data_IF_015065398185
#
_entry.id   IF_015065398185
#
_cell.length_a   1.000
_cell.length_b   1.000
_cell.length_c   1.000
_cell.angle_alpha   90.00
_cell.angle_beta   90.00
_cell.angle_gamma   90.00
#
_symmetry.space_group_name_H-M   'P 1'
#
loop_
_entity.id
_entity.type
_entity.pdbx_description
1 polymer ?
#
# COMPACT_ATOMS: atom_id res chain seq x y z
N UNK A 1 -17.03 -1.02 -6.11
CA UNK A 1 -16.19 -1.14 -6.32
C UNK A 1 -14.75 -2.13 -6.11
N UNK A 2 -14.30 -2.39 -6.95
CA UNK A 2 -12.93 -3.84 -6.56
C UNK A 2 -12.27 -3.27 -5.79
N UNK A 3 -11.26 -3.80 -5.08
CA UNK A 3 -10.28 -4.18 -4.26
C UNK A 3 -9.22 -3.44 -4.95
N UNK A 4 -8.92 -3.94 -6.16
CA UNK A 4 -7.74 -3.15 -6.90
C UNK A 4 -6.46 -3.68 -6.05
N UNK A 5 -5.18 -2.75 -6.79
CA UNK A 5 -3.76 -3.07 -6.12
C UNK A 5 -3.51 -3.32 -4.82
N UNK A 6 -4.83 -3.07 -4.16
CA UNK A 6 -4.55 -3.40 -2.50
C UNK A 6 -5.02 -4.57 -1.72
N UNK A 7 -5.73 -4.75 -3.06
CA UNK A 7 -6.25 -6.63 -2.67
C UNK A 7 -5.29 -7.64 -1.74
N UNK A 8 -3.71 -7.33 -1.95
CA UNK A 8 -3.17 -8.61 -1.30
C UNK A 8 -3.15 -7.98 -0.09
N UNK A 9 -3.02 -6.74 0.28
CA UNK A 9 -2.94 -6.52 1.76
C UNK A 9 -4.36 -6.49 2.53
N UNK A 10 -5.23 -6.48 1.91
CA UNK A 10 -6.82 -6.31 2.12
C UNK A 10 -7.26 -8.08 2.83
N UNK A 11 -6.46 -9.35 1.92
CA UNK A 11 -6.94 -10.71 1.86
C UNK A 11 -5.78 -11.23 3.11
N UNK A 12 -4.76 -10.28 3.54
CA UNK A 12 -3.78 -10.84 4.35
C UNK A 12 -4.88 -10.27 6.01
N UNK A 13 -5.06 -9.16 5.79
CA UNK A 13 -6.39 -9.00 6.94
C UNK A 13 -7.47 -9.43 6.83
N UNK A 14 -8.22 -9.96 6.20
CA UNK A 14 -8.77 -10.71 6.00
C UNK A 14 -8.30 -12.47 6.69
N UNK A 15 -7.81 -12.66 6.13
CA UNK A 15 -6.90 -14.21 6.31
C UNK A 15 -6.71 -14.12 8.18
N UNK A 16 -5.80 -12.72 8.68
CA UNK A 16 -5.54 -12.50 9.80
C UNK A 16 -6.75 -12.86 11.05
N UNK A 17 -7.79 -11.91 10.56
CA UNK A 17 -9.21 -12.05 11.67
C UNK A 17 -9.79 -13.18 11.17
N UNK A 18 -9.51 -14.33 10.00
CA UNK A 18 -10.04 -15.57 9.96
C UNK A 18 -9.02 -16.31 10.94
N UNK A 19 -7.88 -16.02 11.02
CA UNK A 19 -6.88 -17.14 12.08
C UNK A 19 -6.93 -16.41 13.55
N UNK A 20 -7.59 -15.42 13.76
CA UNK A 20 -8.08 -15.12 15.28
C UNK A 20 -9.22 -15.79 15.73
N UNK A 21 -10.13 -16.16 14.68
CA UNK A 21 -11.35 -16.88 14.93
C UNK A 21 -11.03 -18.28 14.98
N UNK A 22 -10.12 -18.81 14.45
CA UNK A 22 -10.28 -20.50 14.00
C UNK A 22 -8.43 -20.84 14.39
N UNK A 23 -8.94 -21.32 15.47
CA UNK A 23 -7.49 -22.22 16.53
C UNK A 23 -6.68 -22.93 15.52
N UNK A 24 -5.46 -22.96 15.33
CA UNK A 24 -4.68 -24.14 15.43
C UNK A 24 -4.78 -24.14 13.92
N UNK A 25 -4.63 -23.77 12.95
CA UNK A 25 -5.38 -23.36 10.90
C UNK A 25 -4.45 -23.28 10.16
N UNK A 26 -4.17 -22.64 9.20
CA UNK A 26 -3.63 -22.14 7.83
C UNK A 26 -4.76 -21.29 7.21
N UNK A 27 -3.92 -20.68 6.60
CA UNK A 27 -4.69 -19.77 6.21
C UNK A 27 -3.65 -19.20 4.47
N UNK A 28 -4.06 -19.74 3.50
CA UNK A 28 -3.24 -19.30 2.00
C UNK A 28 -3.83 -17.64 1.26
N UNK A 29 -3.53 -17.07 1.41
CA UNK A 29 -3.75 -16.11 0.60
C UNK A 29 -2.81 -16.13 -0.75
N UNK A 30 -3.66 -15.83 -2.10
CA UNK A 30 -3.10 -16.28 -3.12
C UNK A 30 -3.58 -14.89 -3.91
N UNK A 31 -2.95 -13.91 -4.51
CA UNK A 31 -2.42 -13.34 -5.20
C UNK A 31 -2.53 -12.85 -7.05
N UNK A 32 -3.15 -12.83 -7.83
CA UNK A 32 -3.09 -13.26 -9.06
C UNK A 32 -3.02 -12.24 -9.82
N UNK A 33 -2.79 -11.45 -11.01
CA UNK A 33 -3.32 -10.18 -12.07
C UNK A 33 -2.66 -11.24 -13.16
N UNK A 34 -3.72 -10.98 -14.03
CA UNK A 34 -3.69 -11.18 -15.39
C UNK A 34 -4.21 -9.61 -16.29
N UNK A 35 -3.65 -9.44 -17.11
CA UNK A 35 -3.82 -8.25 -17.67
C UNK A 35 -4.74 -8.44 -19.03
N UNK A 36 -5.21 -9.41 -19.65
CA UNK A 36 -5.87 -10.02 -20.76
C UNK A 36 -6.64 -9.94 -20.95
N UNK A 37 -7.93 -9.26 -19.79
CA UNK A 37 -9.30 -8.70 -20.29
C UNK A 37 -9.39 -6.84 -20.13
N UNK A 38 -8.08 -6.56 -19.37
CA UNK A 38 -8.02 -5.00 -18.76
C UNK A 38 -7.05 -4.37 -20.01
N UNK A 39 -7.10 -5.35 -20.86
CA UNK A 39 -5.72 -4.71 -22.05
C UNK A 39 -6.79 -3.73 -22.58
N UNK A 40 -6.51 -1.77 -22.80
CA UNK A 40 -7.05 -1.30 -23.61
C UNK A 40 -6.89 -0.86 -25.20
N UNK A 41 -7.94 -1.43 -26.08
CA UNK A 41 -7.63 -0.83 -27.53
C UNK A 41 -8.35 0.31 -28.19
N UNK A 42 -8.43 1.36 -27.15
CA UNK A 42 -8.75 2.72 -27.80
C UNK A 42 -7.24 3.73 -27.69
N UNK A 43 -7.81 4.81 -28.32
CA UNK A 43 -6.69 5.82 -28.29
C UNK A 43 -6.83 7.33 -26.85
N UNK A 44 -7.68 6.67 -26.25
CA UNK A 44 -7.73 7.84 -24.99
C UNK A 44 -6.45 7.79 -23.89
N UNK A 45 -5.80 8.86 -24.08
CA UNK A 45 -4.13 8.96 -23.27
C UNK A 45 -4.40 8.60 -21.47
N UNK A 46 -5.19 9.03 -21.12
CA UNK A 46 -5.24 8.78 -19.47
C UNK A 46 -5.80 6.86 -19.39
N UNK A 47 -6.54 6.29 -20.32
CA UNK A 47 -6.33 4.49 -20.11
C UNK A 47 -5.66 3.79 -20.85
N UNK A 48 -4.42 4.54 -22.09
CA UNK A 48 -3.48 4.06 -22.64
C UNK A 48 -2.43 3.76 -21.13
N UNK A 49 -2.39 4.70 -20.17
CA UNK A 49 -1.27 4.53 -19.07
C UNK A 49 -1.05 3.03 -18.41
N UNK A 50 -2.68 2.49 -18.55
CA UNK A 50 -2.86 1.27 -17.83
C UNK A 50 -1.85 0.02 -18.53
N UNK A 51 -1.43 -0.25 -19.70
CA UNK A 51 -0.74 -0.71 -20.97
C UNK A 51 0.18 -0.83 -20.33
N UNK A 52 0.81 0.51 -20.15
CA UNK A 52 2.17 1.03 -19.95
C UNK A 52 2.93 0.32 -18.37
N UNK A 53 2.02 0.44 -17.69
CA UNK A 53 2.05 0.31 -15.82
C UNK A 53 1.92 -1.30 -15.75
N UNK A 54 0.50 -1.97 -16.54
CA UNK A 54 0.36 -3.11 -16.02
C UNK A 54 1.28 -4.10 -16.35
N UNK A 55 1.46 -5.44 -15.82
CA UNK A 55 1.90 -6.59 -15.92
C UNK A 55 1.50 -8.32 -15.04
N UNK A 56 1.09 -8.93 -15.96
CA UNK A 56 0.93 -10.37 -15.01
C UNK A 56 1.97 -10.74 -14.09
N UNK A 57 1.31 -10.88 -12.95
CA UNK A 57 1.98 -11.63 -11.80
C UNK A 57 1.21 -12.11 -10.51
N UNK A 58 1.84 -13.19 -9.59
CA UNK A 58 1.40 -13.39 -8.62
C UNK A 58 2.29 -13.98 -7.32
N UNK A 59 1.32 -13.95 -6.70
CA UNK A 59 2.10 -14.17 -5.27
C UNK A 59 1.30 -15.48 -4.17
N UNK A 60 1.64 -16.01 -3.24
CA UNK A 60 1.26 -16.83 -2.33
C UNK A 60 1.71 -16.92 -1.27
N UNK A 61 1.07 -16.60 -0.12
CA UNK A 61 1.43 -16.25 1.35
C UNK A 61 0.47 -17.13 2.04
N UNK A 62 1.35 -18.06 3.24
CA UNK A 62 0.99 -19.21 4.18
C UNK A 62 1.14 -18.52 5.38
N UNK A 63 0.21 -18.25 6.16
CA UNK A 63 -0.14 -17.76 7.13
C UNK A 63 -0.78 -18.80 8.30
N UNK A 64 -0.05 -18.68 9.58
CA UNK A 64 -0.41 -19.68 10.60
C UNK A 64 -0.55 -19.16 11.72
N UNK A 65 -1.30 -19.70 12.93
CA UNK A 65 -1.92 -19.22 14.14
C UNK A 65 -1.21 -20.15 15.24
N UNK A 66 -0.75 -21.52 14.24
CA UNK A 66 0.06 -22.78 15.44
C UNK A 66 1.27 -22.32 15.93
N UNK A 67 1.35 -22.24 17.55
CA UNK A 67 2.39 -22.18 18.41
C UNK A 67 3.66 -22.72 17.44
N UNK A 68 3.58 -24.33 17.19
CA UNK A 68 4.67 -24.64 16.75
C UNK A 68 5.19 -23.92 15.59
N UNK A 69 4.57 -23.15 14.72
CA UNK A 69 5.19 -22.79 13.41
C UNK A 69 6.02 -21.70 13.60
N UNK A 70 6.05 -20.80 14.73
CA UNK A 70 6.44 -20.18 15.38
C UNK A 70 7.77 -19.37 15.49
N UNK A 71 8.60 -20.49 15.33
CA UNK A 71 9.64 -20.12 15.49
C UNK A 71 10.30 -20.98 13.69
N UNK A 72 9.87 -21.17 12.92
CA UNK A 72 9.80 -21.37 11.30
C UNK A 72 9.67 -19.88 10.74
N UNK A 73 8.43 -19.60 11.07
CA UNK A 73 7.89 -18.03 10.25
C UNK A 73 9.12 -17.09 9.91
N UNK A 74 8.97 -16.78 8.76
CA UNK A 74 10.13 -15.97 8.46
C UNK A 74 9.77 -14.44 8.73
N UNK A 75 8.47 -14.05 9.45
CA UNK A 75 7.71 -12.69 9.51
C UNK A 75 6.50 -12.96 10.41
N UNK A 76 6.60 -11.59 11.49
CA UNK A 76 5.13 -12.22 11.98
C UNK A 76 4.27 -10.52 11.85
N UNK A 77 3.14 -11.08 11.53
CA UNK A 77 2.57 -9.87 11.29
C UNK A 77 1.46 -9.19 12.40
N UNK A 78 2.29 -7.79 12.86
CA UNK A 78 1.54 -7.52 14.17
C UNK A 78 0.44 -6.13 14.02
N UNK A 79 0.53 -5.41 12.23
CA UNK A 79 -0.66 -4.48 12.71
C UNK A 79 -1.56 -4.38 10.77
N UNK A 80 -2.16 -4.13 10.85
CA UNK A 80 -2.94 -3.88 9.68
C UNK A 80 -4.15 -2.82 9.81
N UNK A 81 -3.82 -1.93 9.09
CA UNK A 81 -4.42 -0.52 9.12
C UNK A 81 -5.07 -0.36 7.38
N UNK A 82 -6.56 0.01 7.55
CA UNK A 82 -7.13 0.06 6.64
C UNK A 82 -7.93 1.41 6.61
N UNK A 83 -7.85 2.56 5.59
CA UNK A 83 -8.30 3.51 5.35
C UNK A 83 -9.27 3.41 3.76
N UNK A 84 -10.57 3.84 3.75
CA UNK A 84 -11.43 3.46 2.88
C UNK A 84 -12.19 4.90 2.24
N UNK A 85 -11.78 6.08 1.45
CA UNK A 85 -12.89 6.98 0.71
C UNK A 85 -13.63 7.22 -0.29
N UNK A 86 -14.19 5.85 -0.56
CA UNK A 86 -15.07 5.77 -1.97
C UNK A 86 -16.12 6.72 -1.54
N UNK A 87 -16.29 7.45 -0.48
CA UNK A 87 -18.09 7.70 -0.15
C UNK A 87 -17.72 9.40 -0.57
N UNK A 88 -16.45 9.71 -1.11
CA UNK A 88 -15.68 10.50 -1.63
C UNK A 88 -16.11 10.42 -3.52
N UNK A 89 -16.72 11.55 -3.85
CA UNK A 89 -17.09 11.11 -5.40
C UNK A 89 -15.61 11.18 -6.04
N UNK A 90 -14.71 11.88 -5.42
CA UNK A 90 -13.28 12.34 -5.93
C UNK A 90 -12.47 10.93 -5.85
N UNK A 91 -12.81 10.61 -4.82
CA UNK A 91 -11.59 9.44 -3.96
C UNK A 91 -12.58 7.96 -5.32
N UNK A 92 -13.60 8.41 -5.15
CA UNK A 92 -14.36 7.15 -6.16
C UNK A 92 -14.08 7.14 -7.52
N UNK A 93 -14.28 8.18 -8.21
CA UNK A 93 -14.13 8.11 -9.47
C UNK A 93 -12.80 8.10 -10.00
N UNK A 94 -11.53 8.20 -9.26
CA UNK A 94 -10.06 8.68 -9.46
C UNK A 94 -9.49 7.59 -10.01
N UNK A 95 -10.32 6.03 -10.18
CA UNK A 95 -9.40 5.06 -11.04
C UNK A 95 -11.09 4.21 -11.00
N UNK A 96 -11.70 3.99 -12.18
CA UNK A 96 -12.87 4.11 -12.91
C UNK A 96 -12.54 3.14 -13.86
N UNK A 97 -13.34 1.87 -14.12
CA UNK A 97 -13.30 1.32 -15.77
C UNK A 97 -14.74 1.95 -16.21
N UNK A 98 -14.65 2.17 -17.15
CA UNK A 98 -15.30 2.87 -18.42
C UNK A 98 -15.42 2.82 -19.93
N UNK A 99 -16.46 3.05 -20.43
CA UNK A 99 -16.12 3.05 -21.90
C UNK A 99 -15.70 4.57 -22.07
N UNK A 100 -14.78 4.13 -23.03
CA UNK A 100 -14.53 5.72 -24.46
C UNK A 100 -15.41 5.93 -25.21
N UNK A 101 -15.43 7.35 -25.99
CA UNK A 101 -15.80 7.55 -27.05
C UNK A 101 -16.21 6.84 -28.01
N UNK A 102 -15.81 5.71 -28.38
CA UNK A 102 -15.68 5.09 -29.13
C UNK A 102 -16.15 3.28 -28.54
N UNK A 103 -17.12 3.17 -26.87
CA UNK A 103 -17.44 2.04 -26.26
C UNK A 103 -16.05 1.32 -26.35
N UNK A 104 -14.86 1.51 -26.08
CA UNK A 104 -13.90 0.90 -25.77
C UNK A 104 -14.07 0.67 -24.20
N UNK A 105 -13.75 -0.17 -23.46
CA UNK A 105 -13.86 -0.43 -22.27
C UNK A 105 -12.36 -0.11 -21.94
N UNK A 106 -11.85 0.44 -21.10
CA UNK A 106 -10.30 1.06 -20.33
C UNK A 106 -10.73 1.45 -19.01
N UNK A 107 -9.39 1.30 -17.46
CA UNK A 107 -9.54 2.12 -17.07
C UNK A 107 -8.91 3.55 -17.03
N UNK A 108 -9.84 4.33 -16.75
CA UNK A 108 -9.74 5.59 -16.48
C UNK A 108 -9.29 5.90 -15.32
N UNK A 109 -7.33 6.92 -15.53
CA UNK A 109 -6.68 7.07 -14.76
C UNK A 109 -7.26 8.67 -13.82
N UNK A 110 -7.95 9.12 -13.32
CA UNK A 110 -7.45 10.52 -13.49
C UNK A 110 -6.64 11.62 -12.70
N UNK A 111 -6.36 12.66 -13.26
CA UNK A 111 -5.20 13.58 -12.62
C UNK A 111 -5.27 13.91 -11.63
N UNK A 112 -6.52 13.68 -11.21
CA UNK A 112 -6.83 13.86 -9.72
C UNK A 112 -6.31 12.76 -8.37
N UNK A 113 -5.44 11.62 -8.89
CA UNK A 113 -5.20 10.52 -8.20
C UNK A 113 -3.93 10.53 -7.28
N UNK A 114 -2.99 11.70 -8.25
CA UNK A 114 -2.40 11.80 -7.02
C UNK A 114 -2.19 12.57 -5.53
N UNK A 115 -2.90 13.36 -5.31
CA UNK A 115 -4.28 14.72 -4.34
C UNK A 115 -5.10 13.10 -3.47
N UNK A 116 -5.27 12.62 -4.32
CA UNK A 116 -6.37 11.55 -3.38
C UNK A 116 -5.49 10.31 -2.83
N UNK A 117 -4.51 10.35 -3.69
CA UNK A 117 -3.51 8.85 -2.76
C UNK A 117 -3.08 9.57 -1.74
N UNK A 118 -2.17 11.18 -2.00
CA UNK A 118 -1.61 12.08 -0.63
C UNK A 118 -2.07 12.24 1.14
N UNK A 119 -4.07 12.37 0.44
CA UNK A 119 -5.23 12.66 1.72
C UNK A 119 -4.97 11.17 2.17
N UNK A 120 -5.03 10.04 1.37
CA UNK A 120 -6.08 9.05 1.61
C UNK A 120 -4.46 7.90 2.50
N UNK A 121 -3.15 8.62 2.12
CA UNK A 121 -1.93 8.22 3.12
C UNK A 121 -2.31 8.86 4.19
N UNK A 122 -2.13 10.06 4.52
CA UNK A 122 -2.39 11.10 5.52
C UNK A 122 -3.61 10.48 6.52
N UNK A 123 -4.56 10.45 6.23
CA UNK A 123 -5.49 9.56 6.85
C UNK A 123 -4.96 8.24 7.28
N UNK A 124 -4.48 7.32 6.88
CA UNK A 124 -3.69 5.66 7.04
C UNK A 124 -3.01 6.26 8.10
N UNK A 125 -1.96 7.06 7.75
CA UNK A 125 -0.58 7.25 8.80
C UNK A 125 -1.11 7.82 9.94
N UNK A 126 -2.18 8.22 9.98
CA UNK A 126 -2.61 9.09 11.46
C UNK A 126 -3.17 8.07 12.36
N UNK A 127 -3.48 7.01 11.52
CA UNK A 127 -4.15 5.95 12.48
C UNK A 127 -3.42 4.80 12.72
N UNK A 128 -2.28 4.67 11.78
CA UNK A 128 -0.71 3.87 12.14
C UNK A 128 0.21 4.31 13.21
N UNK A 129 0.51 5.85 13.45
CA UNK A 129 1.51 6.50 14.37
C UNK A 129 1.60 5.99 15.41
N UNK A 130 0.26 5.74 16.21
CA UNK A 130 0.45 5.39 17.45
C UNK A 130 0.49 4.42 17.57
N UNK A 131 0.17 3.50 16.96
CA UNK A 131 0.14 1.92 16.71
C UNK A 131 2.17 2.04 16.88
N UNK A 132 2.87 2.26 16.14
CA UNK A 132 3.84 1.90 15.54
C UNK A 132 5.39 3.22 16.16
N UNK A 133 4.90 4.20 16.31
CA UNK A 133 5.53 5.43 16.62
C UNK A 133 5.86 5.24 17.78
N UNK A 134 7.17 5.65 18.48
CA UNK A 134 7.59 6.05 19.71
C UNK A 134 6.66 7.31 20.12
N UNK A 135 6.44 7.19 22.02
CA UNK A 135 5.63 8.12 22.48
C UNK A 135 6.15 9.49 22.43
N UNK A 136 7.75 9.84 21.91
CA UNK A 136 7.91 11.19 22.16
C UNK A 136 7.34 11.69 20.15
N UNK A 137 7.63 11.27 19.57
CA UNK A 137 6.82 10.80 17.92
C UNK A 137 5.79 11.55 18.22
N UNK A 138 4.52 10.60 18.95
CA UNK A 138 2.94 10.28 18.94
C UNK A 138 2.70 11.86 19.95
N UNK A 139 3.57 12.59 20.85
CA UNK A 139 3.13 13.57 21.67
C UNK A 139 3.44 14.95 20.82
N UNK A 140 4.51 14.58 19.71
CA UNK A 140 4.94 16.24 18.96
C UNK A 140 3.82 16.12 18.07
N UNK A 141 3.22 15.09 17.30
CA UNK A 141 2.08 14.93 16.46
C UNK A 141 1.19 15.47 17.13
N UNK A 142 0.66 14.92 18.19
CA UNK A 142 -0.37 14.89 18.89
C UNK A 142 -0.62 16.64 19.27
N UNK A 143 0.20 17.36 19.84
CA UNK A 143 0.27 18.66 20.49
C UNK A 143 0.68 19.46 18.84
N UNK A 144 0.65 19.03 17.84
CA UNK A 144 1.00 20.19 16.81
C UNK A 144 -0.55 19.93 16.25
N UNK A 145 -1.15 18.78 15.83
CA UNK A 145 -2.54 18.63 15.63
C UNK A 145 -3.84 19.00 16.39
N UNK A 146 -3.36 19.52 18.22
CA UNK A 146 -4.40 19.81 18.55
C UNK A 146 -4.00 21.70 18.85
N UNK A 147 -2.73 22.11 18.42
CA UNK A 147 -2.34 22.77 18.13
C UNK A 147 -2.99 23.99 17.18
N UNK A 148 -3.00 22.63 16.00
CA UNK A 148 -3.81 23.55 14.67
C UNK A 148 -4.95 23.51 15.06
N UNK A 149 -5.55 22.54 15.30
CA UNK A 149 -7.26 22.36 15.14
C UNK A 149 -8.14 22.73 15.98
N UNK A 150 -7.53 22.81 17.49
CA UNK A 150 -8.02 23.70 18.21
C UNK A 150 -7.99 24.85 19.10
N UNK A 151 -6.48 25.22 18.56
CA UNK A 151 -5.96 26.42 19.03
C UNK A 151 -5.79 27.30 17.22
N UNK A 152 -5.91 26.74 16.17
CA UNK A 152 -6.05 27.47 15.03
C UNK A 152 -4.73 27.87 14.69
N UNK A 153 -3.45 27.88 15.23
CA UNK A 153 -2.08 28.19 14.99
C UNK A 153 -1.71 28.11 13.99
N UNK A 154 -0.70 28.58 13.23
CA UNK A 154 -0.23 28.65 12.07
C UNK A 154 0.87 27.82 12.06
N UNK A 155 0.61 26.53 12.61
CA UNK A 155 2.00 25.24 12.49
C UNK A 155 1.68 24.89 11.79
N UNK A 156 2.82 24.49 10.96
CA UNK A 156 3.29 23.61 9.71
C UNK A 156 2.96 21.94 10.18
N UNK A 157 2.40 21.16 9.05
CA UNK A 157 1.80 20.21 9.28
C UNK A 157 3.14 18.71 9.80
N UNK A 158 3.35 18.66 10.88
CA UNK A 158 4.08 17.63 11.76
C UNK A 158 4.13 16.39 10.48
N UNK A 159 5.03 15.57 10.14
CA UNK A 159 4.83 14.53 9.56
C UNK A 159 5.81 13.70 10.17
N UNK A 160 5.85 12.45 11.07
CA UNK A 160 6.10 11.76 12.02
C UNK A 160 7.60 11.17 11.15
N UNK A 161 8.23 10.58 12.11
CA UNK A 161 9.01 10.02 11.20
C UNK A 161 9.13 8.53 11.05
N UNK A 162 8.27 8.01 10.33
CA UNK A 162 7.94 6.50 10.49
C UNK A 162 9.41 6.26 9.97
N UNK A 163 10.55 6.44 9.94
CA UNK A 163 12.09 5.75 9.30
C UNK A 163 12.26 5.04 11.54
N UNK A 164 12.19 5.61 12.00
CA UNK A 164 12.45 5.26 13.72
C UNK A 164 11.21 4.14 14.17
N UNK A 165 10.30 4.07 13.12
CA UNK A 165 9.73 2.56 13.31
C UNK A 165 9.53 1.23 12.40
N UNK A 166 9.99 1.85 11.17
CA UNK A 166 10.41 0.39 10.35
C UNK A 166 11.82 0.97 9.89
N UNK A 167 12.70 -0.38 9.59
CA UNK A 167 13.67 -0.13 8.75
C UNK A 167 14.05 -0.95 7.32
N UNK A 168 12.50 -0.99 6.89
CA UNK A 168 12.14 -1.25 5.75
C UNK A 168 11.01 -1.16 5.18
N UNK A 169 10.66 -0.37 4.01
CA UNK A 169 9.29 0.39 3.27
C UNK A 169 9.76 -0.56 2.16
N UNK A 170 8.13 -1.28 1.83
CA UNK A 170 7.70 -1.19 0.64
C UNK A 170 6.30 -1.01 0.48
N UNK A 171 6.40 -0.43 -0.50
CA UNK A 171 5.78 0.91 -1.28
C UNK A 171 4.94 0.54 -2.55
N UNK A 172 3.38 0.06 -2.41
CA UNK A 172 3.08 -0.38 -4.14
C UNK A 172 3.74 0.20 -5.41
N UNK A 173 4.56 -0.28 -5.91
CA UNK A 173 4.53 -0.14 -7.16
C UNK A 173 3.57 0.50 -8.32
N UNK A 174 2.56 0.94 -8.15
CA UNK A 174 1.43 1.67 -8.95
C UNK A 174 1.95 2.28 -10.18
N UNK A 175 2.93 2.83 -10.06
CA UNK A 175 3.43 3.74 -10.91
C UNK A 175 4.98 5.01 -10.47
N UNK A 176 5.14 5.23 -11.53
CA UNK A 176 6.64 6.26 -10.76
C UNK A 176 6.10 7.23 -10.52
N UNK A 177 5.31 8.45 -10.52
CA UNK A 177 4.65 9.06 -9.79
C UNK A 177 4.22 8.94 -8.29
N UNK A 178 3.60 7.66 -8.43
CA UNK A 178 3.21 7.23 -6.80
C UNK A 178 4.32 7.34 -6.18
N UNK A 179 5.68 6.57 -6.74
CA UNK A 179 6.64 6.38 -6.11
C UNK A 179 7.17 7.47 -5.26
N UNK A 180 7.57 8.67 -6.41
CA UNK A 180 7.93 10.00 -6.18
C UNK A 180 7.36 10.83 -5.29
N UNK A 181 5.89 10.57 -4.90
CA UNK A 181 5.08 11.44 -4.13
C UNK A 181 4.98 10.66 -2.71
N UNK A 182 5.34 9.73 -2.48
CA UNK A 182 5.24 8.82 -1.53
C UNK A 182 6.75 8.85 -1.03
N UNK A 183 7.69 9.13 -1.40
CA UNK A 183 9.27 9.92 -1.46
C UNK A 183 8.66 10.87 -0.20
N UNK A 184 8.53 11.86 -1.42
CA UNK A 184 8.43 13.02 -0.68
C UNK A 184 7.79 13.34 0.65
N UNK A 185 6.05 12.67 0.60
CA UNK A 185 5.42 12.59 1.55
C UNK A 185 5.90 11.59 3.26
N UNK A 186 7.05 10.80 3.05
CA UNK A 186 7.23 10.11 4.26
C UNK A 186 9.01 10.40 4.28
N UNK A 187 9.24 11.62 3.34
CA UNK A 187 10.79 11.65 3.64
C UNK A 187 11.89 10.40 3.35
N UNK A 188 11.70 9.61 2.59
CA UNK A 188 12.21 8.29 2.74
C UNK A 188 13.65 8.66 1.60
N UNK A 189 14.72 7.76 1.90
CA UNK A 189 15.71 7.52 1.31
C UNK A 189 15.78 6.94 -0.02
N UNK A 190 16.92 6.97 -1.05
CA UNK A 190 16.82 6.13 -2.32
C UNK A 190 17.00 4.91 -1.42
N UNK A 191 17.83 4.34 -0.47
CA UNK A 191 17.63 3.43 -0.01
C UNK A 191 16.50 2.39 0.38
N UNK A 192 15.54 3.32 0.77
CA UNK A 192 14.48 2.61 1.26
C UNK A 192 13.26 2.56 0.28
N UNK A 193 13.35 3.42 -1.09
CA UNK A 193 12.50 3.26 -2.33
C UNK A 193 12.85 2.40 -3.20
N UNK A 194 14.41 1.58 -2.94
CA UNK A 194 14.98 1.05 -3.85
C UNK A 194 14.06 -0.44 -4.21
N UNK A 195 13.55 -1.06 -3.55
CA UNK A 195 13.00 -2.56 -3.56
C UNK A 195 11.59 -1.95 -4.45
N UNK A 196 11.13 -0.63 -4.25
CA UNK A 196 9.67 -0.32 -4.73
C UNK A 196 9.96 0.08 -6.37
N UNK A 197 11.17 0.80 -6.53
CA UNK A 197 11.38 1.15 -8.08
C UNK A 197 12.17 -0.13 -8.26
N UNK A 198 12.78 -0.53 -8.15
CA UNK A 198 13.23 -1.68 -8.70
C UNK A 198 12.32 -2.93 -9.36
N UNK A 199 11.25 -2.79 -8.56
CA UNK A 199 10.52 -3.66 -9.02
C UNK A 199 9.52 -3.15 -9.94
N UNK A 200 9.11 -2.39 -9.70
CA UNK A 200 8.38 -1.15 -10.90
C UNK A 200 9.31 -1.59 -11.63
N UNK A 201 10.28 -1.39 -12.07
CA UNK A 201 11.12 -1.31 -13.40
C UNK A 201 11.47 -2.43 -13.59
N UNK A 202 11.93 -4.16 -12.91
CA UNK A 202 11.91 -5.18 -13.59
C UNK A 202 10.40 -5.74 -14.40
N UNK A 203 9.50 -5.59 -12.99
CA UNK A 203 8.30 -6.37 -13.15
C UNK A 203 7.22 -5.61 -13.40
N UNK A 204 7.09 -4.21 -13.64
CA UNK A 204 6.01 -3.70 -13.97
C UNK A 204 5.21 -3.39 -12.30
N UNK A 205 3.72 -2.88 -12.71
CA UNK A 205 2.77 -3.14 -11.77
C UNK A 205 1.79 -4.20 -11.73
N UNK A 206 2.49 -5.27 -10.87
CA UNK A 206 1.64 -6.84 -11.14
C UNK A 206 0.72 -6.69 -9.78
N UNK A 207 -0.15 -5.32 -9.72
CA UNK A 207 -1.29 -4.86 -8.92
C UNK A 207 -1.28 -5.41 -7.37
N UNK A 208 -1.83 -6.27 -7.34
CA UNK A 208 -2.06 -6.78 -5.89
C UNK A 208 -0.88 -7.76 -4.94
N UNK A 209 -0.07 -8.12 -6.08
CA UNK A 209 1.32 -9.11 -5.57
C UNK A 209 2.44 -8.31 -5.51
N UNK A 210 2.21 -6.26 -6.25
CA UNK A 210 3.79 -5.88 -6.39
C UNK A 210 4.58 -5.60 -5.05
N UNK A 211 3.71 -5.85 -4.26
CA UNK A 211 3.98 -5.90 -2.48
C UNK A 211 4.80 -7.15 -1.71
N UNK A 212 4.73 -8.17 -2.36
CA UNK A 212 5.16 -9.10 -2.56
C UNK A 212 6.77 -9.43 -3.21
N UNK A 213 6.37 -8.90 -4.30
CA UNK A 213 8.01 -8.44 -5.19
C UNK A 213 8.90 -7.71 -4.64
N UNK A 214 8.39 -6.94 -4.10
CA UNK A 214 9.35 -5.73 -2.87
C UNK A 214 9.72 -6.49 -2.31
N UNK A 215 9.02 -7.25 -1.13
CA UNK A 215 9.44 -7.44 -0.12
C UNK A 215 10.56 -8.75 -0.44
N UNK A 216 10.72 -9.63 -1.44
CA UNK A 216 11.33 -10.74 -1.50
C UNK A 216 12.61 -9.85 -2.70
N UNK A 217 12.53 -9.36 -3.25
CA UNK A 217 13.43 -7.96 -3.32
C UNK A 217 14.34 -7.92 -2.64
N UNK A 218 13.91 -7.46 -1.33
CA UNK A 218 14.88 -6.84 -0.24
C UNK A 218 15.18 -8.26 0.70
N UNK A 219 14.64 -9.47 0.72
CA UNK A 219 14.98 -10.50 1.17
C UNK A 219 16.18 -10.96 0.13
N UNK A 220 16.30 -11.28 -1.14
CA UNK A 220 16.92 -11.72 -1.73
C UNK A 220 18.37 -10.62 -1.77
N UNK A 221 18.05 -9.36 -1.55
CA UNK A 221 19.78 -8.97 -1.83
C UNK A 221 20.27 -8.51 -0.10
N UNK A 222 19.51 -9.38 1.00
CA UNK A 222 20.01 -9.69 2.30
C UNK A 222 20.03 -8.36 3.37
N UNK A 223 19.02 -8.12 2.27
CA UNK A 223 18.91 -6.47 3.25
C UNK A 223 18.05 -6.54 4.96
N UNK A 224 17.23 -7.72 5.03
CA UNK A 224 16.01 -8.12 5.76
C UNK A 224 16.93 -8.71 6.99
N UNK A 225 17.40 -8.67 8.23
CA UNK A 225 17.47 -9.05 9.37
C UNK A 225 16.53 -9.44 10.44
N UNK A 226 16.94 -10.58 11.03
CA UNK A 226 15.83 -11.14 11.70
C UNK A 226 15.65 -9.85 13.18
N UNK A 227 14.34 -9.47 13.38
CA UNK A 227 14.37 -8.35 14.12
C UNK A 227 13.85 -7.14 13.70
N UNK A 228 13.85 -6.62 11.97
CA UNK A 228 13.71 -6.02 11.24
C UNK A 228 12.40 -5.70 11.33
N UNK A 229 11.94 -4.66 11.10
CA UNK A 229 10.49 -3.85 11.04
C UNK A 229 10.10 -3.43 9.69
N UNK A 230 9.27 -4.11 9.32
CA UNK A 230 8.59 -4.08 7.57
C UNK A 230 7.07 -3.13 7.28
N UNK A 231 6.72 -1.99 6.66
CA UNK A 231 5.95 -1.41 6.89
C UNK A 231 5.83 -1.50 4.96
N UNK A 232 4.44 -2.31 5.07
CA UNK A 232 3.50 -2.60 3.55
C UNK A 232 2.83 -1.81 3.29
N UNK A 233 2.57 -0.64 2.48
CA UNK A 233 1.71 0.25 2.27
C UNK A 233 1.19 0.12 0.59
N UNK A 234 -0.07 -0.40 0.46
CA UNK A 234 -0.95 -0.58 -0.87
C UNK A 234 -1.66 0.61 -1.32
N UNK A 235 -2.06 0.69 -2.27
CA UNK A 235 -3.38 1.55 -2.54
C UNK A 235 -4.33 0.87 -3.38
N UNK A 236 -5.41 1.07 -3.63
CA UNK A 236 -6.70 0.53 -4.54
C UNK A 236 -8.11 1.66 -5.01
N UNK A 237 -8.53 1.29 -5.66
CA UNK A 237 -9.85 1.81 -6.00
C UNK A 237 -11.04 2.13 -4.88
N UNK A 238 -11.68 3.25 -5.22
CA UNK A 238 -12.36 3.82 -4.27
C UNK A 238 -11.67 4.13 -3.00
N UNK A 239 -10.80 5.17 -3.22
CA UNK A 239 -9.83 5.36 -3.27
C UNK A 239 -9.55 4.78 -1.90
N UNK A 240 -8.51 3.66 -1.72
CA UNK A 240 -8.61 2.74 -0.16
C UNK A 240 -7.03 2.94 0.18
N UNK A 241 -6.32 2.83 1.21
CA UNK A 241 -4.89 3.31 1.58
C UNK A 241 -5.02 1.83 2.20
N UNK A 242 -3.85 1.01 2.66
CA UNK A 242 -3.77 -0.56 3.50
C UNK A 242 -2.62 -0.43 3.78
N UNK A 243 -2.38 -0.51 5.20
CA UNK A 243 -0.93 -0.82 6.05
C UNK A 243 -0.86 -2.05 6.24
N UNK A 244 0.12 -3.01 6.52
CA UNK A 244 0.62 -4.16 6.90
C UNK A 244 1.88 -3.94 7.59
N UNK A 245 1.86 -4.05 8.96
CA UNK A 245 2.82 -4.19 9.54
C UNK A 245 3.95 -5.48 9.99
N UNK A 246 4.56 -5.89 9.44
CA UNK A 246 5.50 -6.88 10.17
C UNK A 246 6.57 -6.85 10.94
#
# INVERSE_FOLDING_TARGET
GGMGCSAGLLSIALAKDLLQVHPNTYAVVISMENITLNWYFGNNRSMLVSNCLFRVGGAAILLSNKRSDRWRSKYQLIHTVRTHKGADDKCFSCVTQQEDADGKIGVLLSKDLMGVAGDALKTNITILGPLVLPMSEQLLFFATLVGRKLFKMKIKPYIPDFKLAFEHFCIHAGGRAVLDELEKNLQLSEWHMEPSRMTLYRFGNTSSSSLWYELAYAEAKGRIKKRDRIWQIAFGSGFKCNSAVW
#
